data_IF_702624375608
#
_entry.id   IF_702624375608
#
_cell.length_a   1.000
_cell.length_b   1.000
_cell.length_c   1.000
_cell.angle_alpha   90.00
_cell.angle_beta   90.00
_cell.angle_gamma   90.00
#
_symmetry.space_group_name_H-M   'P 1'
#
loop_
_entity.id
_entity.type
_entity.pdbx_description
1 polymer ?
#
# COMPACT_ATOMS: atom_id res chain seq x y z
N UNK A 1 -20.06 19.21 -25.50
CA UNK A 1 -19.78 18.70 -24.61
C UNK A 1 -19.19 17.35 -24.51
N UNK A 2 -18.23 17.57 -24.87
CA UNK A 2 -17.36 16.01 -24.89
C UNK A 2 -17.50 15.22 -23.52
N UNK A 3 -18.53 14.22 -23.62
CA UNK A 3 -18.63 12.99 -22.69
C UNK A 3 -16.74 12.31 -22.44
N UNK A 4 -16.55 12.65 -21.08
CA UNK A 4 -15.69 12.73 -20.63
C UNK A 4 -15.10 10.63 -20.98
N UNK A 5 -13.88 10.46 -22.02
CA UNK A 5 -14.02 8.80 -21.92
C UNK A 5 -13.47 8.21 -21.29
N UNK A 6 -14.12 7.24 -20.38
CA UNK A 6 -13.66 6.81 -19.50
C UNK A 6 -12.14 5.80 -19.74
N UNK A 7 -11.48 6.25 -21.16
CA UNK A 7 -10.18 5.68 -21.04
C UNK A 7 -9.48 6.55 -20.76
N UNK A 8 -9.58 8.31 -20.62
CA UNK A 8 -9.18 9.52 -20.25
C UNK A 8 -8.85 10.30 -19.18
N UNK A 9 -10.17 9.26 -18.15
CA UNK A 9 -10.52 10.39 -17.10
C UNK A 9 -9.25 9.74 -16.25
N UNK A 10 -8.38 8.61 -16.02
CA UNK A 10 -7.50 8.65 -14.89
C UNK A 10 -6.61 9.78 -15.20
N UNK A 11 -5.92 9.87 -16.34
CA UNK A 11 -4.77 11.01 -16.80
C UNK A 11 -5.39 12.30 -16.43
N UNK A 12 -6.81 12.53 -16.70
CA UNK A 12 -7.56 13.96 -16.22
C UNK A 12 -7.71 14.38 -14.83
N UNK A 13 -8.10 12.90 -14.35
CA UNK A 13 -7.98 12.63 -12.65
C UNK A 13 -6.13 12.96 -11.97
N UNK A 14 -5.26 12.53 -12.45
CA UNK A 14 -3.91 12.74 -12.26
C UNK A 14 -3.47 13.80 -12.35
N UNK A 15 -4.49 15.06 -13.37
CA UNK A 15 -3.79 16.47 -13.98
C UNK A 15 -4.42 17.21 -13.09
N UNK A 16 -5.67 16.66 -12.72
CA UNK A 16 -6.58 17.48 -11.64
C UNK A 16 -5.42 17.05 -10.12
N UNK A 17 -5.81 16.07 -9.69
CA UNK A 17 -4.85 15.89 -8.47
C UNK A 17 -3.31 17.03 -8.52
N UNK A 18 -2.56 17.03 -9.41
CA UNK A 18 -1.34 17.18 -9.41
C UNK A 18 -1.41 18.96 -9.35
N UNK A 19 -2.46 19.41 -9.65
CA UNK A 19 -3.05 21.11 -9.54
C UNK A 19 -2.84 21.08 -8.61
N UNK A 20 -4.29 20.71 -8.20
CA UNK A 20 -4.47 20.84 -6.81
C UNK A 20 -3.41 20.72 -6.01
N UNK A 21 -2.45 19.42 -5.24
CA UNK A 21 -1.55 19.63 -5.05
C UNK A 21 -0.15 20.68 -4.88
N UNK A 22 0.00 20.67 -6.26
CA UNK A 22 0.99 22.03 -6.59
C UNK A 22 0.47 23.34 -6.28
N UNK A 23 -1.04 23.94 -6.20
CA UNK A 23 -1.44 24.77 -5.89
C UNK A 23 -1.14 25.04 -4.07
N UNK A 24 -1.47 23.76 -3.21
CA UNK A 24 -0.78 23.69 -2.00
C UNK A 24 0.27 23.69 -1.21
N UNK A 25 1.60 23.18 -2.67
CA UNK A 25 2.85 23.50 -2.30
C UNK A 25 2.98 24.76 -2.42
N UNK A 26 2.79 25.69 -3.21
CA UNK A 26 2.55 27.16 -3.29
C UNK A 26 2.05 27.52 -2.07
N UNK A 27 1.13 27.36 -1.47
CA UNK A 27 0.64 28.02 -0.44
C UNK A 27 1.93 27.51 0.88
N UNK A 28 2.29 26.69 0.66
CA UNK A 28 3.43 26.12 2.03
C UNK A 28 5.03 26.82 1.67
N UNK A 29 4.93 26.99 0.39
CA UNK A 29 6.18 27.93 -0.32
C UNK A 29 5.79 29.64 0.44
N UNK A 30 4.80 30.04 0.07
CA UNK A 30 4.82 31.09 0.55
C UNK A 30 4.26 31.81 2.51
N UNK A 31 4.64 30.31 2.92
CA UNK A 31 4.07 30.44 4.25
C UNK A 31 3.20 30.41 4.77
N UNK A 32 1.84 30.36 4.33
CA UNK A 32 0.64 30.39 4.77
C UNK A 32 0.49 28.39 4.27
N UNK A 33 -0.12 28.14 5.71
CA UNK A 33 -1.19 27.09 5.91
C UNK A 33 -0.64 26.21 6.86
N UNK A 34 -0.53 24.59 7.29
CA UNK A 34 0.26 24.23 7.94
C UNK A 34 1.10 22.80 6.87
N UNK A 35 2.23 23.08 6.94
CA UNK A 35 3.17 22.69 6.28
C UNK A 35 3.38 21.15 6.57
N UNK A 36 2.72 19.92 5.76
CA UNK A 36 2.40 18.65 6.34
C UNK A 36 3.80 17.57 6.86
N UNK A 37 4.65 18.09 6.39
CA UNK A 37 6.30 17.60 6.51
C UNK A 37 7.17 17.94 7.58
N UNK A 38 6.42 19.05 8.59
CA UNK A 38 7.13 19.81 9.63
C UNK A 38 7.47 18.78 10.54
N UNK A 39 8.15 18.83 11.52
CA UNK A 39 8.90 17.91 12.69
C UNK A 39 7.58 18.10 13.56
N UNK A 40 6.85 16.55 13.44
CA UNK A 40 5.74 16.30 14.75
C UNK A 40 6.49 15.71 15.71
N UNK A 41 6.02 15.72 16.99
CA UNK A 41 6.23 15.29 18.24
C UNK A 41 6.40 14.08 18.47
N UNK A 42 7.73 13.22 19.25
CA UNK A 42 7.75 12.07 19.41
C UNK A 42 6.99 10.63 19.41
N UNK A 43 5.47 11.21 19.64
CA UNK A 43 4.87 10.19 20.04
C UNK A 43 4.08 10.06 18.42
N UNK A 44 4.01 11.23 17.31
CA UNK A 44 3.48 10.88 16.46
C UNK A 44 4.64 11.06 14.58
N UNK A 45 5.71 10.95 14.99
CA UNK A 45 6.84 10.69 14.34
C UNK A 45 6.78 9.19 13.50
N UNK A 46 6.59 9.27 11.90
CA UNK A 46 6.30 8.35 11.72
C UNK A 46 7.13 7.50 10.90
N UNK A 47 8.54 8.80 10.74
CA UNK A 47 9.87 8.18 10.26
C UNK A 47 10.02 8.00 8.66
N UNK A 48 8.94 9.37 8.24
CA UNK A 48 8.60 9.57 6.37
C UNK A 48 9.72 10.69 6.30
N UNK A 49 10.10 9.55 5.42
CA UNK A 49 11.00 10.99 4.24
C UNK A 49 11.14 11.78 4.05
N UNK A 50 10.53 12.67 4.12
CA UNK A 50 9.96 14.15 3.78
C UNK A 50 10.00 15.08 5.52
N UNK A 51 9.68 14.07 6.85
CA UNK A 51 9.08 14.10 8.23
C UNK A 51 10.61 15.40 8.61
N UNK A 52 10.30 16.52 9.03
CA UNK A 52 11.37 17.51 9.55
C UNK A 52 12.28 18.29 8.41
N UNK A 53 11.70 18.28 7.20
CA UNK A 53 12.10 18.64 6.32
C UNK A 53 11.95 20.30 5.80
N UNK A 54 12.35 21.09 5.75
CA UNK A 54 12.02 22.73 5.52
C UNK A 54 11.17 23.42 4.47
N UNK A 55 9.91 24.03 4.63
CA UNK A 55 9.58 24.23 3.51
C UNK A 55 9.91 25.34 2.34
N UNK A 56 10.59 25.67 2.84
CA UNK A 56 11.78 26.76 2.18
C UNK A 56 12.17 26.05 0.68
N UNK A 57 12.63 24.44 0.79
CA UNK A 57 13.35 23.82 0.16
C UNK A 57 12.26 23.01 -0.20
N UNK A 58 11.76 21.97 0.79
CA UNK A 58 10.97 20.84 -0.35
C UNK A 58 9.60 21.73 -0.87
N UNK A 59 9.05 22.56 -0.51
CA UNK A 59 7.73 23.14 -1.12
C UNK A 59 7.88 23.77 -2.71
N UNK A 60 8.62 24.59 -2.81
CA UNK A 60 8.94 24.63 -4.48
C UNK A 60 9.30 23.89 -5.32
N UNK A 61 10.58 22.81 -5.02
CA UNK A 61 10.51 21.77 -5.62
C UNK A 61 9.01 20.70 -5.76
N UNK A 62 8.63 20.95 -4.67
CA UNK A 62 6.90 19.67 -5.18
C UNK A 62 6.05 20.53 -6.06
N UNK A 63 5.86 22.01 -6.35
CA UNK A 63 5.32 22.92 -7.20
C UNK A 63 5.77 22.71 -8.14
N UNK A 64 7.13 22.61 -8.86
CA UNK A 64 8.05 22.62 -10.10
C UNK A 64 7.58 21.08 -10.29
N UNK A 65 7.41 19.87 -9.43
CA UNK A 65 7.43 18.43 -9.69
C UNK A 65 5.54 18.59 -10.00
N UNK A 66 4.73 19.14 -9.60
CA UNK A 66 3.56 19.07 -9.97
C UNK A 66 3.32 19.96 -11.20
N UNK A 67 3.90 21.14 -11.27
CA UNK A 67 3.36 21.86 -12.80
C UNK A 67 3.87 20.90 -13.91
N UNK A 68 4.70 20.03 -13.70
CA UNK A 68 5.43 18.99 -14.71
C UNK A 68 4.44 17.91 -14.90
N UNK A 69 4.06 17.25 -13.70
CA UNK A 69 3.23 16.00 -13.77
C UNK A 69 1.44 17.26 -14.28
N UNK A 70 1.20 17.90 -14.28
CA UNK A 70 -0.53 18.17 -14.70
C UNK A 70 0.11 18.57 -16.05
N UNK A 71 1.01 19.19 -16.60
CA UNK A 71 1.27 19.22 -17.89
C UNK A 71 1.69 18.16 -18.91
N UNK A 72 2.07 16.94 -18.15
CA UNK A 72 2.09 15.98 -18.63
C UNK A 72 0.99 15.08 -18.51
N UNK A 73 0.18 15.10 -17.26
CA UNK A 73 -1.28 14.58 -17.11
C UNK A 73 -2.10 15.01 -18.26
N UNK A 74 -2.09 16.19 -18.45
CA UNK A 74 -2.56 16.86 -19.77
C UNK A 74 -2.22 16.31 -20.87
N UNK A 75 -1.25 16.10 -21.20
CA UNK A 75 -0.53 15.72 -22.70
C UNK A 75 -1.42 13.97 -22.67
N UNK A 76 -1.07 13.05 -21.68
CA UNK A 76 -1.17 11.67 -21.36
C UNK A 76 -3.11 11.52 -22.00
N UNK A 77 -3.91 12.88 -21.33
CA UNK A 77 -5.33 12.77 -22.02
C UNK A 77 -5.94 12.92 -22.73
N UNK A 78 -4.80 13.96 -23.54
CA UNK A 78 -4.83 14.20 -24.97
C UNK A 78 -4.74 12.97 -25.83
N UNK A 79 -3.91 12.00 -25.42
CA UNK A 79 -3.59 10.77 -25.90
C UNK A 79 -2.08 10.73 -26.33
N UNK A 80 -1.23 11.63 -25.70
CA UNK A 80 -0.06 11.87 -25.77
C UNK A 80 0.71 10.30 -25.33
N UNK A 81 1.78 9.66 -25.64
CA UNK A 81 2.33 8.70 -25.74
C UNK A 81 3.97 8.27 -25.56
N UNK A 82 4.51 9.85 -25.38
CA UNK A 82 5.76 9.84 -25.64
C UNK A 82 6.69 8.64 -24.19
N UNK A 83 7.28 8.32 -24.80
CA UNK A 83 8.12 7.28 -23.70
C UNK A 83 8.69 7.89 -22.35
N UNK A 84 9.08 9.53 -22.75
CA UNK A 84 9.56 10.46 -21.14
C UNK A 84 8.64 10.13 -20.58
N UNK A 85 6.87 10.94 -21.23
CA UNK A 85 5.93 10.97 -19.98
C UNK A 85 5.60 9.80 -19.28
N UNK A 86 5.50 8.30 -19.92
CA UNK A 86 5.48 7.37 -19.31
C UNK A 86 6.24 6.99 -18.60
N UNK A 87 7.82 7.20 -18.07
CA UNK A 87 8.37 7.01 -17.75
C UNK A 87 8.85 7.86 -16.63
N UNK A 88 7.99 9.21 -16.54
CA UNK A 88 8.00 10.14 -15.94
C UNK A 88 6.64 9.70 -14.67
N UNK A 89 5.44 9.08 -15.59
CA UNK A 89 4.54 8.96 -15.01
C UNK A 89 4.28 7.67 -14.03
N UNK A 90 5.23 6.72 -14.74
CA UNK A 90 5.78 5.48 -13.61
C UNK A 90 6.46 5.84 -12.10
N UNK A 91 7.54 6.90 -12.85
CA UNK A 91 8.40 7.52 -11.67
C UNK A 91 7.67 7.74 -10.46
N UNK A 92 6.64 8.68 -11.14
CA UNK A 92 6.51 9.57 -9.75
C UNK A 92 4.55 8.92 -9.03
N UNK A 93 3.98 7.94 -9.84
CA UNK A 93 3.91 6.87 -9.57
C UNK A 93 4.56 6.14 -7.86
N UNK A 94 5.72 5.50 -8.46
CA UNK A 94 6.36 5.27 -7.40
C UNK A 94 6.94 5.88 -6.26
N UNK A 95 6.89 6.76 -6.60
CA UNK A 95 7.52 8.07 -5.72
C UNK A 95 6.35 8.38 -4.33
N UNK A 96 5.69 8.20 -5.15
CA UNK A 96 3.93 8.80 -4.37
C UNK A 96 3.51 7.35 -3.78
N UNK A 97 3.61 6.48 -4.09
CA UNK A 97 2.69 5.45 -3.51
C UNK A 97 3.31 4.66 -3.17
N UNK A 98 4.79 4.06 -3.17
CA UNK A 98 5.91 3.38 -2.49
C UNK A 98 7.29 4.11 -1.76
N UNK A 99 7.35 5.39 -2.18
CA UNK A 99 8.62 5.72 -1.70
C UNK A 99 8.45 6.80 -0.24
N UNK A 100 7.24 7.87 -0.67
CA UNK A 100 7.20 8.68 0.52
C UNK A 100 6.30 8.25 1.49
N UNK A 101 5.26 7.28 0.99
CA UNK A 101 4.49 6.72 2.58
C UNK A 101 5.27 5.95 3.33
N UNK A 102 4.94 5.76 4.64
CA UNK A 102 5.51 5.36 5.31
C UNK A 102 4.23 3.52 6.23
N UNK A 103 4.55 3.18 7.50
CA UNK A 103 4.02 2.24 7.96
C UNK A 103 2.78 2.26 8.63
N UNK A 104 1.66 3.76 7.95
CA UNK A 104 0.91 3.99 8.53
C UNK A 104 -0.14 3.35 7.46
N UNK A 105 -0.15 3.25 6.33
CA UNK A 105 -0.75 2.99 5.15
C UNK A 105 -1.02 1.80 6.02
N UNK A 106 -0.03 0.71 5.97
CA UNK A 106 -0.41 -0.61 6.45
C UNK A 106 -0.88 -0.44 7.49
N UNK A 107 -0.92 0.40 8.48
CA UNK A 107 -1.47 0.47 9.57
C UNK A 107 -3.36 0.43 9.53
N UNK A 108 -3.60 1.26 8.32
CA UNK A 108 -4.59 1.81 8.15
C UNK A 108 -5.73 0.54 7.76
N UNK A 109 -4.82 -0.36 6.81
CA UNK A 109 -5.25 -1.44 5.81
C UNK A 109 -5.42 -2.28 6.89
N UNK A 110 -4.77 -2.84 8.04
CA UNK A 110 -4.67 -3.98 8.64
C UNK A 110 -6.17 -3.16 9.88
N UNK A 111 -5.97 -2.89 10.45
CA UNK A 111 -7.04 -1.74 11.25
C UNK A 111 -8.08 -1.47 10.92
N UNK A 112 -8.69 -1.29 9.52
CA UNK A 112 -9.38 -0.74 9.00
C UNK A 112 -10.88 -1.14 9.61
N UNK A 113 -11.02 -2.82 9.37
CA UNK A 113 -12.30 -3.30 10.46
C UNK A 113 -12.69 -2.60 11.75
N UNK A 114 -11.46 -2.27 12.67
CA UNK A 114 -11.39 -1.89 13.87
C UNK A 114 -11.94 -0.56 14.14
N UNK A 115 -10.96 0.60 12.96
CA UNK A 115 -11.64 1.81 12.99
C UNK A 115 -12.99 2.18 12.65
N UNK A 116 -13.67 0.93 11.96
CA UNK A 116 -14.76 1.13 11.55
C UNK A 116 -15.63 1.14 12.99
N UNK A 117 -15.41 -0.13 13.71
CA UNK A 117 -16.04 -0.35 14.95
C UNK A 117 -16.24 1.07 15.65
N UNK A 118 -14.43 1.94 15.89
CA UNK A 118 -14.26 2.69 16.70
C UNK A 118 -15.42 4.18 16.03
N UNK A 119 -15.42 4.36 14.85
CA UNK A 119 -15.84 4.99 14.47
C UNK A 119 -17.37 5.34 15.29
N UNK A 120 -17.76 4.40 15.61
CA UNK A 120 -19.07 4.32 16.09
C UNK A 120 -19.63 4.22 17.96
N UNK A 121 -18.46 3.69 18.08
CA UNK A 121 -18.33 3.58 19.97
C UNK A 121 -17.12 4.68 20.26
N UNK A 122 -16.64 5.13 19.60
CA UNK A 122 -14.95 5.72 20.32
C UNK A 122 -14.05 4.90 20.42
N UNK A 123 -12.87 5.20 20.17
CA UNK A 123 -11.48 5.13 20.61
C UNK A 123 -11.51 4.57 21.61
N UNK A 124 -11.03 3.87 22.36
CA UNK A 124 -10.45 3.39 23.68
C UNK A 124 -9.19 3.72 23.55
N UNK A 125 -8.77 4.32 24.74
CA UNK A 125 -7.45 4.74 25.27
C UNK A 125 -7.81 6.89 25.73
N UNK A 126 -6.38 6.51 25.63
CA UNK A 126 -5.68 8.43 25.96
C UNK A 126 -5.98 9.02 25.01
N UNK A 127 -6.38 8.87 23.55
CA UNK A 127 -7.05 9.34 21.83
C UNK A 127 -8.13 10.08 22.35
N UNK A 128 -8.00 11.51 22.22
CA UNK A 128 -9.17 12.71 22.12
C UNK A 128 -9.86 11.82 20.95
N UNK A 129 -9.74 11.20 20.18
CA UNK A 129 -10.66 10.67 19.14
C UNK A 129 -9.94 10.31 18.01
N UNK A 130 -10.97 10.40 16.75
CA UNK A 130 -10.15 10.15 14.96
C UNK A 130 -8.98 11.13 15.06
N UNK A 131 -9.55 12.38 15.24
CA UNK A 131 -8.11 13.31 15.03
C UNK A 131 -6.56 12.95 15.15
N UNK A 132 -6.44 12.23 16.26
CA UNK A 132 -5.33 11.76 16.91
C UNK A 132 -4.63 10.86 15.79
N UNK A 133 -5.48 9.97 15.07
CA UNK A 133 -4.81 8.88 14.23
C UNK A 133 -4.99 9.47 13.14
N UNK A 134 -5.84 10.92 12.68
CA UNK A 134 -5.71 11.15 11.09
C UNK A 134 -5.56 12.67 11.46
N UNK A 135 -4.28 12.75 11.86
CA UNK A 135 -3.42 14.12 12.09
C UNK A 135 -2.82 14.84 10.63
N UNK A 136 -2.46 16.03 10.77
CA UNK A 136 -2.39 16.12 9.43
C UNK A 136 -1.27 14.98 8.71
N UNK A 137 -0.15 15.49 8.94
CA UNK A 137 1.03 14.47 8.61
C UNK A 137 0.69 13.11 7.90
N UNK A 138 -0.09 12.53 8.85
CA UNK A 138 -0.68 11.22 8.13
C UNK A 138 -1.85 11.38 7.03
N UNK A 139 -2.76 12.26 7.15
CA UNK A 139 -3.65 12.39 6.08
C UNK A 139 -3.33 12.92 4.44
N UNK A 140 -1.65 13.57 4.57
CA UNK A 140 -0.91 14.17 3.87
C UNK A 140 -0.43 12.77 3.21
N UNK A 141 0.29 11.73 3.99
CA UNK A 141 0.88 10.80 2.99
C UNK A 141 -0.76 9.59 2.47
N UNK A 142 -1.85 9.97 3.02
CA UNK A 142 -3.24 9.34 2.04
C UNK A 142 -3.50 10.02 0.97
N UNK A 143 -3.01 11.30 1.05
CA UNK A 143 -3.52 12.51 0.03
C UNK A 143 -2.23 11.67 -1.20
N UNK A 144 -1.07 12.13 -0.97
CA UNK A 144 0.21 11.42 -1.96
C UNK A 144 0.40 10.44 -2.28
N UNK A 145 -0.36 8.88 -1.70
CA UNK A 145 -0.60 7.57 -2.39
C UNK A 145 -1.75 7.69 -3.02
N UNK A 146 -2.81 8.57 -2.81
CA UNK A 146 -3.79 8.32 -3.91
C UNK A 146 -3.57 8.95 -5.13
N UNK A 147 -2.35 10.21 -5.03
CA UNK A 147 -2.12 10.66 -6.19
C UNK A 147 -1.19 9.87 -7.14
N UNK A 148 -0.71 8.45 -6.28
CA UNK A 148 0.41 7.36 -7.03
C UNK A 148 -0.62 6.73 -7.59
N UNK A 149 -1.49 6.37 -7.11
CA UNK A 149 -2.79 5.36 -7.66
C UNK A 149 -3.33 5.91 -8.95
N UNK A 150 -3.41 7.54 -9.01
CA UNK A 150 -3.94 7.90 -10.17
C UNK A 150 -3.01 8.17 -11.53
N UNK A 151 -1.63 8.16 -10.96
CA UNK A 151 -0.58 8.22 -11.62
C UNK A 151 -0.31 6.86 -12.21
N UNK A 152 -0.51 5.91 -11.21
CA UNK A 152 -0.20 4.54 -11.79
C UNK A 152 -1.39 3.82 -12.82
N UNK A 153 -2.81 4.52 -12.67
CA UNK A 153 -3.91 4.07 -12.91
C UNK A 153 -3.42 4.71 -14.53
N UNK A 154 -3.35 6.17 -14.61
CA UNK A 154 -3.03 6.74 -15.82
C UNK A 154 -2.23 6.37 -16.98
N UNK A 155 -1.06 5.90 -16.35
CA UNK A 155 0.16 5.79 -17.20
C UNK A 155 -0.39 4.25 -17.73
N UNK A 156 -0.68 3.29 -16.91
CA UNK A 156 -1.06 1.94 -17.17
C UNK A 156 -1.71 1.70 -18.06
N UNK A 157 -3.21 3.09 -18.48
CA UNK A 157 -4.26 2.61 -19.50
C UNK A 157 -3.32 3.44 -20.63
N UNK A 158 -2.37 4.82 -20.50
CA UNK A 158 -2.06 5.12 -21.75
C UNK A 158 -1.07 3.91 -22.07
N UNK A 159 -0.24 3.23 -21.59
CA UNK A 159 0.65 2.41 -22.21
C UNK A 159 0.07 0.74 -22.54
N UNK A 160 -1.16 0.62 -22.48
CA UNK A 160 -1.50 -0.78 -22.73
C UNK A 160 -1.97 -0.88 -24.10
N UNK A 161 -1.77 -0.50 -24.81
CA UNK A 161 -1.51 -0.83 -26.39
C UNK A 161 -0.03 -0.98 -26.74
N UNK A 162 0.40 -1.48 -25.93
CA UNK A 162 2.10 -2.40 -26.68
C UNK A 162 2.54 -3.44 -26.14
N UNK A 163 1.50 -4.03 -24.71
CA UNK A 163 1.36 -5.27 -24.15
C UNK A 163 0.21 -6.06 -24.42
N UNK A 164 -0.42 -6.34 -25.54
CA UNK A 164 -0.94 -7.83 -25.62
C UNK A 164 -0.18 -8.80 -26.44
N UNK A 165 1.20 -9.04 -25.65
CA UNK A 165 1.25 -10.54 -25.90
C UNK A 165 0.95 -11.61 -24.98
N UNK A 166 0.04 -12.44 -25.44
CA UNK A 166 -0.65 -13.44 -24.82
C UNK A 166 0.28 -14.26 -24.52
N UNK A 167 0.60 -14.04 -22.90
CA UNK A 167 1.25 -14.82 -22.65
C UNK A 167 0.41 -16.57 -21.96
N UNK A 168 0.98 -17.30 -22.32
CA UNK A 168 0.39 -18.42 -22.23
C UNK A 168 -0.29 -18.92 -20.53
N UNK A 169 -1.80 -19.36 -20.74
CA UNK A 169 -2.05 -19.57 -19.41
C UNK A 169 -1.38 -20.54 -18.31
N UNK A 170 -0.86 -21.36 -18.88
CA UNK A 170 0.36 -22.01 -17.92
C UNK A 170 1.22 -21.46 -17.46
N UNK A 171 1.75 -20.72 -18.02
CA UNK A 171 3.47 -19.60 -17.83
C UNK A 171 2.61 -18.48 -16.65
N UNK A 172 1.04 -18.12 -17.11
CA UNK A 172 0.77 -17.48 -16.33
C UNK A 172 0.81 -18.10 -14.42
N UNK A 173 -0.47 -19.17 -14.76
CA UNK A 173 -0.27 -20.19 -13.09
C UNK A 173 1.06 -20.89 -12.52
N UNK A 174 2.20 -20.89 -13.74
CA UNK A 174 3.50 -21.04 -12.92
C UNK A 174 4.20 -20.31 -12.00
N UNK A 175 3.80 -18.93 -12.54
CA UNK A 175 4.18 -17.89 -12.24
C UNK A 175 3.61 -17.20 -10.95
N UNK A 176 1.91 -17.38 -10.88
CA UNK A 176 1.41 -17.37 -9.59
C UNK A 176 1.61 -18.22 -8.69
N UNK A 177 1.82 -19.26 -9.13
CA UNK A 177 2.32 -20.43 -7.78
C UNK A 177 3.43 -20.14 -7.13
N UNK A 178 4.12 -19.18 -7.68
CA UNK A 178 5.88 -19.41 -7.81
C UNK A 178 5.75 -18.25 -6.54
N UNK A 179 5.15 -16.98 -7.19
CA UNK A 179 4.82 -15.81 -6.35
C UNK A 179 3.91 -16.18 -5.10
N UNK A 180 3.22 -16.87 -4.86
CA UNK A 180 2.32 -17.48 -3.69
C UNK A 180 2.98 -17.97 -2.98
N UNK A 181 3.72 -19.23 -3.39
CA UNK A 181 4.68 -19.24 -2.33
C UNK A 181 5.58 -18.03 -1.53
N UNK A 182 5.99 -17.41 -2.55
CA UNK A 182 7.52 -16.44 -1.56
C UNK A 182 6.00 -15.58 -0.68
N UNK A 183 5.10 -15.31 -1.50
CA UNK A 183 4.14 -14.68 -0.35
C UNK A 183 3.25 -15.05 0.72
N UNK A 184 3.56 -16.38 0.83
CA UNK A 184 3.24 -17.16 2.09
C UNK A 184 4.24 -17.02 2.74
N UNK A 185 5.60 -17.16 2.69
CA UNK A 185 7.14 -17.62 2.94
C UNK A 185 7.34 -16.44 3.80
N UNK A 186 7.32 -15.22 3.18
CA UNK A 186 8.05 -14.11 3.40
C UNK A 186 7.10 -13.30 4.58
N UNK A 187 6.32 -13.27 5.17
CA UNK A 187 5.59 -13.36 6.36
C UNK A 187 6.11 -14.01 7.38
N UNK A 188 6.50 -15.09 7.76
CA UNK A 188 6.61 -15.99 8.70
C UNK A 188 7.55 -15.20 9.56
N UNK A 189 8.76 -15.27 9.49
CA UNK A 189 9.65 -14.65 10.32
C UNK A 189 8.56 -13.50 11.40
N UNK A 190 8.23 -12.38 10.64
CA UNK A 190 7.18 -11.68 11.54
C UNK A 190 6.45 -12.58 12.43
N UNK A 191 5.52 -13.55 11.32
CA UNK A 191 4.17 -14.34 12.57
C UNK A 191 4.96 -14.63 13.59
N UNK A 192 6.02 -15.70 13.34
CA UNK A 192 7.29 -16.51 14.42
C UNK A 192 7.23 -15.50 15.55
N UNK A 193 8.18 -14.36 15.61
CA UNK A 193 8.55 -13.24 16.35
C UNK A 193 7.25 -12.68 17.21
N UNK A 194 6.31 -12.87 17.16
CA UNK A 194 5.12 -11.93 17.62
C UNK A 194 4.36 -12.84 18.22
N UNK A 195 4.71 -14.45 17.71
CA UNK A 195 3.87 -15.40 18.05
C UNK A 195 4.59 -15.42 19.96
N UNK A 196 6.24 -15.71 19.41
CA UNK A 196 7.24 -15.84 20.10
C UNK A 196 6.84 -14.65 21.20
N UNK A 197 6.68 -13.46 21.28
CA UNK A 197 6.31 -12.56 22.31
C UNK A 197 4.98 -12.68 22.99
N UNK A 198 4.66 -12.64 22.16
CA UNK A 198 3.00 -13.08 23.10
C UNK A 198 2.79 -14.58 24.18
N UNK A 199 3.85 -15.65 23.88
CA UNK A 199 4.60 -16.52 24.46
C UNK A 199 5.71 -16.34 25.50
N UNK A 200 5.80 -14.90 25.47
CA UNK A 200 6.62 -14.83 26.89
C UNK A 200 8.24 -15.04 26.39
N UNK A 201 8.67 -14.92 25.08
CA UNK A 201 10.08 -15.35 24.68
C UNK A 201 10.03 -14.42 23.72
N UNK A 202 11.82 -14.02 24.47
CA UNK A 202 12.26 -12.47 23.75
C UNK A 202 12.91 -12.89 22.59
N UNK A 203 12.37 -13.26 21.64
CA UNK A 203 13.01 -13.68 20.40
C UNK A 203 13.39 -12.19 19.49
N UNK A 204 14.66 -11.91 19.30
CA UNK A 204 15.59 -11.18 18.64
C UNK A 204 15.03 -9.63 19.63
N UNK A 205 14.71 -9.37 20.86
CA UNK A 205 14.43 -8.41 21.60
C UNK A 205 15.26 -8.76 23.25
N UNK A 206 15.46 -7.69 23.85
CA UNK A 206 15.99 -7.44 25.38
C UNK A 206 14.81 -7.87 25.95
N UNK A 207 14.77 -8.28 26.94
CA UNK A 207 14.31 -8.96 28.12
C UNK A 207 13.27 -7.24 28.14
N UNK A 208 13.90 -6.75 28.75
CA UNK A 208 13.27 -5.50 29.06
C UNK A 208 12.23 -4.86 28.14
N UNK A 209 12.47 -4.98 27.04
CA UNK A 209 11.46 -4.80 26.11
C UNK A 209 10.24 -5.17 26.12
N UNK A 210 10.77 -6.54 26.28
CA UNK A 210 9.26 -7.31 26.46
C UNK A 210 8.49 -7.37 27.69
N UNK A 211 9.23 -7.13 28.73
CA UNK A 211 8.49 -6.40 29.85
C UNK A 211 7.46 -5.36 30.08
N UNK A 212 8.40 -4.50 29.15
CA UNK A 212 7.47 -3.08 28.59
C UNK A 212 6.30 -3.54 27.88
N UNK A 213 6.35 -4.02 27.09
CA UNK A 213 5.58 -4.44 25.97
C UNK A 213 4.11 -5.65 27.16
N UNK A 214 4.70 -6.15 28.05
CA UNK A 214 3.78 -6.95 28.01
C UNK A 214 3.04 -6.22 30.09
N UNK A 215 3.88 -4.80 29.98
CA UNK A 215 2.64 -4.11 30.96
C UNK A 215 1.85 -3.20 30.38
N UNK A 216 1.93 -2.72 28.75
CA UNK A 216 1.31 -1.90 28.21
C UNK A 216 0.05 -2.73 27.62
N UNK A 217 -1.24 -2.73 28.24
CA UNK A 217 -2.28 -3.10 28.01
C UNK A 217 -2.56 -3.08 26.56
N UNK A 218 -2.80 -4.38 25.84
CA UNK A 218 -3.20 -4.77 24.26
C UNK A 218 -1.77 -4.70 23.36
N UNK A 219 -0.76 -4.27 23.85
CA UNK A 219 0.14 -4.03 22.88
C UNK A 219 0.63 -5.93 22.26
N UNK A 220 0.54 -6.90 23.43
CA UNK A 220 1.11 -7.86 22.70
C UNK A 220 0.10 -8.96 22.05
N UNK A 221 -1.22 -8.35 22.46
CA UNK A 221 -2.43 -8.74 21.71
C UNK A 221 -2.44 -8.28 20.35
N UNK A 222 -2.09 -7.05 20.11
CA UNK A 222 -2.51 -6.70 19.14
C UNK A 222 -1.42 -7.01 18.03
N UNK A 223 -0.01 -7.34 18.58
CA UNK A 223 0.56 -8.14 17.37
C UNK A 223 0.50 -9.31 17.58
N UNK A 224 -0.28 -10.36 17.66
CA UNK A 224 -0.46 -11.86 17.97
C UNK A 224 -1.72 -11.79 16.87
N UNK A 225 -2.86 -10.73 16.72
CA UNK A 225 -3.91 -10.37 16.19
C UNK A 225 -2.94 -9.74 14.37
N UNK A 226 -2.28 -9.38 14.46
CA UNK A 226 -1.73 -9.03 13.02
C UNK A 226 -0.75 -10.65 12.49
N UNK A 227 -0.49 -11.08 13.57
CA UNK A 227 0.20 -12.69 13.14
C UNK A 227 -1.06 -13.30 12.65
N UNK A 228 -1.87 -13.48 13.17
CA UNK A 228 -2.84 -14.37 12.82
C UNK A 228 -3.96 -13.72 11.57
N UNK A 229 -3.92 -12.93 11.60
CA UNK A 229 -4.39 -11.91 10.11
C UNK A 229 -3.64 -12.56 9.04
N UNK A 230 -2.16 -12.07 9.46
CA UNK A 230 -1.22 -12.50 8.31
C UNK A 230 -1.05 -13.91 8.00
N UNK A 231 -1.59 -15.12 8.91
CA UNK A 231 -1.25 -16.52 8.53
C UNK A 231 -2.54 -16.44 7.67
N UNK A 232 -4.32 -16.07 8.08
CA UNK A 232 -5.13 -15.75 7.41
C UNK A 232 -5.48 -15.66 5.93
N UNK A 233 -4.58 -14.30 6.03
CA UNK A 233 -4.32 -13.98 4.72
C UNK A 233 -3.18 -14.75 3.47
N UNK A 234 -2.60 -15.41 4.20
CA UNK A 234 -1.53 -16.57 3.35
C UNK A 234 -2.47 -17.69 2.92
N UNK A 235 -3.38 -18.00 3.93
CA UNK A 235 -4.63 -19.10 3.38
C UNK A 235 -5.28 -18.47 2.13
N UNK A 236 -5.78 -17.39 2.30
CA UNK A 236 -6.68 -16.79 1.51
C UNK A 236 -5.76 -16.39 0.01
N UNK A 237 -4.26 -16.16 0.30
CA UNK A 237 -3.67 -15.88 -1.15
C UNK A 237 -3.38 -17.75 -1.76
N UNK A 238 -3.42 -18.84 -1.22
CA UNK A 238 -3.84 -19.62 -2.07
C UNK A 238 -5.08 -19.81 -2.79
N UNK A 239 -5.96 -19.67 -2.43
CA UNK A 239 -6.97 -18.86 -3.53
C UNK A 239 -6.52 -18.34 -5.02
N UNK A 240 -5.53 -18.05 -5.13
CA UNK A 240 -5.28 -17.32 -6.56
C UNK A 240 -4.92 -17.96 -6.96
N UNK A 241 -4.30 -19.82 -7.33
CA UNK A 241 -3.90 -20.01 -7.51
C UNK A 241 -4.96 -21.89 -7.38
N UNK A 242 -5.72 -22.01 -6.75
CA UNK A 242 -6.11 -22.98 -6.12
C UNK A 242 -7.74 -22.98 -7.07
N UNK A 243 -8.31 -24.21 -6.86
CA UNK A 243 -10.09 -23.91 -7.81
C UNK A 243 -10.32 -23.20 -7.00
N UNK A 244 -10.59 -23.06 -5.35
CA UNK A 244 -11.75 -22.69 -4.35
C UNK A 244 -12.03 -20.90 -5.06
N UNK A 245 -10.57 -20.43 -5.05
CA UNK A 245 -10.42 -18.84 -5.84
C UNK A 245 -11.33 -18.69 -6.76
N UNK A 246 -11.68 -20.16 -7.34
CA UNK A 246 -12.89 -19.39 -8.68
C UNK A 246 -14.11 -20.02 -8.46
N UNK A 247 -14.48 -20.68 -7.69
CA UNK A 247 -15.57 -20.90 -7.50
C UNK A 247 -15.82 -21.13 -6.21
N UNK A 248 -17.04 -20.79 -5.49
CA UNK A 248 -17.15 -20.44 -3.89
C UNK A 248 -17.05 -22.01 -3.67
N UNK A 249 -16.67 -22.40 -2.28
CA UNK A 249 -16.69 -23.66 -1.84
C UNK A 249 -18.20 -23.75 -1.22
N UNK A 250 -18.08 -25.12 -0.92
CA UNK A 250 -19.84 -25.61 -0.71
C UNK A 250 -19.98 -25.00 0.57
N UNK A 251 -19.33 -24.72 1.56
CA UNK A 251 -19.47 -24.45 2.73
C UNK A 251 -19.98 -22.70 2.88
N UNK A 252 -19.94 -22.21 1.79
CA UNK A 252 -20.18 -20.88 1.22
C UNK A 252 -22.17 -20.40 1.41
N UNK A 253 -22.50 -21.38 1.73
CA UNK A 253 -23.91 -21.45 1.67
C UNK A 253 -24.63 -20.99 0.22
N UNK A 254 -25.08 -20.14 0.18
CA UNK A 254 -25.98 -19.60 -1.10
C UNK A 254 -25.01 -18.75 -1.92
N UNK A 255 -23.78 -18.40 -1.79
CA UNK A 255 -22.62 -18.65 -2.78
C UNK A 255 -22.54 -19.74 -3.13
N UNK A 256 -22.33 -20.86 -2.79
CA UNK A 256 -21.78 -22.11 -3.10
C UNK A 256 -22.09 -22.43 -4.82
N UNK A 257 -20.97 -22.91 -5.23
CA UNK A 257 -20.82 -23.35 -7.00
C UNK A 257 -20.59 -21.77 -7.60
N UNK A 258 -21.02 -20.80 -7.48
CA UNK A 258 -21.23 -19.59 -7.85
C UNK A 258 -19.67 -19.35 -8.69
N UNK A 259 -19.49 -18.34 -9.75
CA UNK A 259 -18.07 -17.84 -9.80
C UNK A 259 -17.72 -16.86 -9.19
N UNK A 260 -16.11 -17.02 -8.26
CA UNK A 260 -16.18 -15.78 -7.75
C UNK A 260 -15.74 -14.38 -8.90
N UNK A 261 -16.05 -13.40 -8.58
CA UNK A 261 -15.69 -12.51 -9.32
C UNK A 261 -13.95 -12.07 -8.99
N UNK A 262 -13.45 -11.93 -10.22
CA UNK A 262 -11.84 -11.90 -10.19
C UNK A 262 -11.64 -10.83 -9.17
N UNK A 263 -12.36 -9.55 -9.10
CA UNK A 263 -12.07 -8.50 -8.48
C UNK A 263 -12.44 -8.05 -7.00
N UNK A 264 -13.13 -9.45 -6.50
CA UNK A 264 -13.22 -9.87 -5.08
C UNK A 264 -11.70 -10.73 -4.33
N UNK A 265 -10.70 -10.76 -5.27
CA UNK A 265 -10.04 -11.63 -4.82
C UNK A 265 -9.16 -10.46 -4.91
N UNK A 266 -8.66 -9.74 -6.07
CA UNK A 266 -7.73 -9.06 -6.49
C UNK A 266 -7.78 -7.72 -5.56
N UNK A 267 -8.79 -6.83 -5.56
CA UNK A 267 -8.81 -6.08 -4.97
C UNK A 267 -8.15 -5.60 -3.60
N UNK A 268 -8.27 -6.31 -2.74
CA UNK A 268 -7.90 -6.41 -1.32
C UNK A 268 -6.64 -7.37 -1.23
N UNK A 269 -5.97 -8.22 -2.41
CA UNK A 269 -4.60 -8.46 -2.22
C UNK A 269 -3.71 -7.80 -3.17
N UNK A 270 -4.57 -6.56 -4.41
CA UNK A 270 -3.43 -5.71 -4.48
C UNK A 270 -3.15 -4.25 -3.46
N UNK A 271 -4.40 -3.75 -3.02
CA UNK A 271 -4.19 -3.41 -1.77
C UNK A 271 -3.24 -3.39 -0.54
N UNK A 272 -3.25 -4.87 -0.37
CA UNK A 272 -2.17 -5.09 0.63
C UNK A 272 -1.03 -5.13 0.21
N UNK A 273 -0.97 -5.76 -0.92
CA UNK A 273 0.32 -5.73 -1.65
C UNK A 273 0.63 -4.58 -2.03
N UNK A 274 -0.12 -3.01 -2.23
CA UNK A 274 0.80 -1.92 -2.47
C UNK A 274 0.68 -1.20 -1.28
N UNK A 275 0.59 -1.39 -0.06
CA UNK A 275 0.72 -1.12 1.20
C UNK A 275 1.83 -1.65 2.46
N UNK A 276 1.87 -2.76 1.62
CA UNK A 276 3.56 -3.46 2.45
C UNK A 276 4.48 -3.12 1.87
N UNK A 277 4.65 -2.46 0.15
CA UNK A 277 6.03 -2.15 0.01
C UNK A 277 6.64 -0.70 0.57
N UNK A 278 5.95 0.27 0.80
CA UNK A 278 6.33 1.38 1.54
C UNK A 278 6.74 1.37 2.97
N UNK A 279 5.85 0.70 3.91
CA UNK A 279 6.16 -0.15 5.17
C UNK A 279 7.38 -1.07 4.92
N UNK A 280 7.66 -1.74 4.27
CA UNK A 280 8.91 -3.03 4.09
C UNK A 280 10.43 -1.72 3.74
N UNK A 281 9.78 -0.99 2.99
CA UNK A 281 11.35 0.45 2.51
C UNK A 281 11.27 1.11 3.72
N UNK A 282 10.38 1.49 4.54
CA UNK A 282 10.66 2.25 5.84
C UNK A 282 11.49 1.59 6.75
N UNK A 283 11.01 -0.21 7.09
CA UNK A 283 12.46 -0.65 8.03
C UNK A 283 13.42 -1.04 6.98
N UNK A 284 13.67 -0.64 6.36
CA UNK A 284 15.26 -0.72 5.26
C UNK A 284 16.00 0.48 5.59
N UNK A 285 15.35 1.65 6.26
CA UNK A 285 15.78 2.50 6.95
C UNK A 285 16.32 2.65 8.70
N UNK A 286 15.37 1.65 9.32
CA UNK A 286 15.96 1.45 11.01
C UNK A 286 17.34 0.54 10.86
N UNK A 287 17.64 0.79 11.75
CA UNK A 287 19.27 0.18 12.35
C UNK A 287 18.88 -1.42 12.75
N UNK A 288 19.27 -2.45 11.98
CA UNK A 288 19.18 -3.87 12.61
C UNK A 288 20.22 -4.18 13.85
N UNK A 289 19.96 -3.96 15.17
CA UNK A 289 21.24 -4.72 15.60
C UNK A 289 20.76 -5.95 16.22
N UNK A 290 21.99 -6.70 16.77
CA UNK A 290 21.74 -7.90 17.24
C UNK A 290 20.78 -8.20 18.50
N UNK A 291 20.44 -7.13 19.41
CA UNK A 291 19.31 -6.83 20.10
C UNK A 291 17.72 -6.51 20.17
N UNK A 292 17.84 -6.14 18.66
CA UNK A 292 16.70 -5.69 18.03
C UNK A 292 15.83 -6.09 16.72
N UNK A 293 16.87 -7.01 16.38
CA UNK A 293 16.43 -7.78 14.83
C UNK A 293 14.98 -8.68 14.85
N UNK A 294 14.35 -8.75 15.87
CA UNK A 294 13.10 -9.47 16.01
C UNK A 294 11.97 -7.94 15.41
N UNK A 295 12.58 -6.34 15.54
CA UNK A 295 11.64 -5.75 15.42
C UNK A 295 11.72 -5.36 14.13
N UNK A 296 13.07 -5.13 13.54
CA UNK A 296 13.30 -4.61 12.31
C UNK A 296 13.20 -5.75 11.10
N UNK A 297 13.99 -6.91 11.38
CA UNK A 297 14.73 -7.67 10.08
C UNK A 297 13.25 -8.04 9.28
N UNK A 298 12.20 -8.69 10.24
CA UNK A 298 11.18 -9.57 9.47
C UNK A 298 10.37 -8.39 8.95
N UNK A 299 10.61 -7.02 8.93
CA UNK A 299 9.52 -6.05 8.30
C UNK A 299 10.28 -5.55 6.97
N UNK A 300 11.76 -6.42 6.73
CA UNK A 300 12.29 -5.66 5.52
C UNK A 300 11.60 -6.77 4.06
N UNK A 301 11.06 -8.16 4.91
CA UNK A 301 11.06 -9.30 4.15
C UNK A 301 9.52 -8.77 3.48
N UNK A 302 8.78 -7.29 3.71
CA UNK A 302 7.05 -7.20 3.67
C UNK A 302 7.29 -6.20 2.11
N UNK A 303 8.52 -5.64 1.23
CA UNK A 303 8.58 -5.63 0.28
C UNK A 303 8.59 -6.85 -0.77
N UNK A 304 9.17 -7.75 -0.78
CA UNK A 304 9.39 -9.02 -1.20
C UNK A 304 7.91 -9.70 -1.01
N UNK A 305 7.25 -9.67 0.13
CA UNK A 305 5.82 -10.04 0.70
C UNK A 305 5.09 -9.51 -0.40
N UNK A 306 4.90 -8.01 -0.52
CA UNK A 306 4.16 -7.24 -1.41
C UNK A 306 4.32 -7.25 -3.00
N UNK A 307 5.85 -7.63 -3.39
CA UNK A 307 5.82 -7.54 -4.89
C UNK A 307 5.38 -9.24 -5.48
N UNK A 308 5.21 -10.43 -4.40
CA UNK A 308 4.70 -11.23 -4.50
C UNK A 308 3.54 -11.67 -4.53
N UNK A 309 2.87 -10.81 -3.72
CA UNK A 309 1.32 -10.95 -3.63
C UNK A 309 0.70 -10.13 -4.26
N UNK A 310 1.26 -8.97 -4.91
CA UNK A 310 0.69 -8.00 -6.28
C UNK A 310 1.06 -9.06 -7.43
N UNK A 311 1.86 -9.87 -7.83
CA UNK A 311 2.46 -10.50 -9.26
C UNK A 311 0.99 -11.67 -9.14
N UNK A 312 1.09 -12.55 -7.89
CA UNK A 312 0.21 -13.22 -7.36
C UNK A 312 -1.39 -12.81 -8.10
N UNK A 313 -1.77 -12.07 -7.50
CA UNK A 313 -3.20 -10.87 -8.11
C UNK A 313 -3.25 -10.77 -9.28
N UNK A 314 -1.93 -10.13 -10.14
CA UNK A 314 -2.02 -10.09 -11.22
C UNK A 314 -2.28 -11.21 -12.04
N UNK A 315 -1.15 -12.18 -12.25
CA UNK A 315 -1.30 -13.39 -12.57
C UNK A 315 -2.72 -13.72 -12.58
N UNK A 316 -3.40 -13.87 -11.78
CA UNK A 316 -4.96 -14.62 -11.17
C UNK A 316 -5.94 -13.35 -12.52
N UNK A 317 -6.04 -12.17 -12.06
CA UNK A 317 -6.36 -11.38 -13.11
C UNK A 317 -6.50 -11.82 -14.00
N UNK A 318 -5.03 -11.81 -14.96
CA UNK A 318 -4.87 -12.15 -16.35
C UNK A 318 -5.31 -13.35 -16.63
N UNK A 319 -5.46 -14.39 -16.13
CA UNK A 319 -5.94 -15.87 -16.39
C UNK A 319 -7.55 -15.71 -16.47
N UNK A 320 -7.86 -15.04 -15.70
CA UNK A 320 -9.58 -14.89 -16.00
C UNK A 320 -10.09 -13.76 -16.53
N UNK A 321 -9.51 -13.48 -17.47
CA UNK A 321 -10.20 -12.58 -18.26
C UNK A 321 -10.58 -13.27 -19.47
N UNK A 322 -12.19 -12.94 -20.17
CA UNK A 322 -12.20 -13.62 -21.07
C UNK A 322 -11.42 -13.25 -22.07
N UNK A 323 -11.36 -14.63 -22.98
CA UNK A 323 -10.10 -14.41 -24.61
C UNK A 323 -11.33 -14.14 -25.29
N UNK A 324 -10.84 -12.73 -26.12
CA UNK A 324 -11.83 -12.23 -27.21
C UNK A 324 -11.75 -14.07 -28.07
N UNK A 325 -12.86 -14.21 -29.09
CA UNK A 325 -12.39 -15.01 -30.00
C UNK A 325 -11.87 -14.69 -30.88
N UNK A 326 -10.55 -15.48 -31.56
CA UNK A 326 -10.17 -15.28 -32.16
C UNK A 326 -11.36 -15.80 -33.96
#
# INVERSE_FOLDING_TARGET
MTILDARTLPAWAAAAWSAGYGALAVTWWAGRGDYPFARVDDAHSSQSLLEGTAPAVVAPIMALVCLAATLLGVYLARGGRARAALAFGWTLAAVLALLLPDYSLLAFVAFAPLLLVFAFTGVPGPQDGLGDIMYWHRTNLLILFAGGLLWAAATLRSSRRAVASATPPETLLRRGRRAVWVAVLAPVPYEVTRIAWFLGVPLGIPRDFLTMMQSTHGMLEVGLGCAVASIGGGVLTHGLVRPWGERFPRWTLWLSGRRVPPLLAVAPAMLVAVVLIPAGLMNARLPITASTWGVTAPGLLWVVWGAALGTAAITYHLRRRPRSPS
#
